data_IF_916767897999
#
_entry.id   IF_916767897999
#
_cell.length_a   1.000
_cell.length_b   1.000
_cell.length_c   1.000
_cell.angle_alpha   90.00
_cell.angle_beta   90.00
_cell.angle_gamma   90.00
#
_symmetry.space_group_name_H-M   'P 1'
#
loop_
_entity.id
_entity.type
_entity.pdbx_description
1 polymer ?
#
# COMPACT_ATOMS: atom_id res chain seq x y z
N UNK A 1 8.67 -25.56 13.18
CA UNK A 1 7.56 -25.24 13.01
C UNK A 1 7.59 -23.63 13.89
N UNK A 2 7.26 -22.21 13.48
CA UNK A 2 7.78 -21.00 13.72
C UNK A 2 6.60 -21.29 14.87
N UNK A 3 7.21 -20.74 16.64
CA UNK A 3 5.87 -20.59 17.64
C UNK A 3 6.48 -19.95 18.12
N UNK A 4 5.33 -18.84 18.52
CA UNK A 4 5.62 -17.27 19.15
C UNK A 4 6.79 -17.51 20.32
N UNK A 5 6.25 -18.61 21.59
CA UNK A 5 7.48 -19.24 22.68
C UNK A 5 8.85 -19.36 21.70
N UNK A 6 9.31 -19.84 21.02
CA UNK A 6 10.25 -19.92 20.07
C UNK A 6 10.84 -18.31 19.35
N UNK A 7 10.13 -17.87 19.06
CA UNK A 7 10.88 -16.73 17.95
C UNK A 7 10.57 -15.54 19.53
N UNK A 8 10.03 -15.45 20.48
CA UNK A 8 10.08 -14.78 21.62
C UNK A 8 11.70 -14.69 22.49
N UNK A 9 11.80 -16.08 22.43
CA UNK A 9 13.38 -16.95 22.82
C UNK A 9 14.28 -16.10 22.14
N UNK A 10 14.24 -16.66 20.84
CA UNK A 10 15.30 -15.72 19.97
C UNK A 10 15.18 -14.70 20.00
N UNK A 11 14.34 -13.68 19.95
CA UNK A 11 14.38 -12.18 20.24
C UNK A 11 15.06 -12.05 21.17
N UNK A 12 14.69 -12.26 22.22
CA UNK A 12 15.39 -11.49 23.90
C UNK A 12 17.06 -12.41 23.77
N UNK A 13 17.36 -13.48 23.21
CA UNK A 13 18.79 -14.20 23.34
C UNK A 13 19.42 -12.83 21.99
N UNK A 14 18.89 -12.75 21.35
CA UNK A 14 19.93 -11.51 20.12
C UNK A 14 19.31 -10.44 20.65
N UNK A 15 18.82 -9.58 21.49
CA UNK A 15 18.72 -8.66 22.66
C UNK A 15 20.09 -8.60 23.21
N UNK A 16 19.52 -9.33 23.87
CA UNK A 16 20.85 -9.69 25.15
C UNK A 16 22.64 -10.04 24.51
N UNK A 17 22.60 -10.84 23.50
CA UNK A 17 24.22 -11.28 22.97
C UNK A 17 24.59 -9.70 21.95
N UNK A 18 23.64 -8.64 22.18
CA UNK A 18 23.81 -7.12 21.24
C UNK A 18 23.77 -6.15 21.94
N UNK A 19 23.63 -6.20 23.56
CA UNK A 19 23.36 -5.00 24.26
C UNK A 19 22.27 -4.30 24.39
N UNK A 20 21.17 -5.16 23.90
CA UNK A 20 19.85 -4.16 24.24
C UNK A 20 19.53 -4.48 25.51
N UNK A 21 18.94 -3.38 26.14
CA UNK A 21 18.11 -3.26 27.07
C UNK A 21 16.78 -4.62 26.99
N UNK A 22 16.73 -5.40 28.28
CA UNK A 22 15.93 -5.88 28.61
C UNK A 22 14.18 -6.09 28.67
N UNK A 23 14.14 -5.46 27.60
CA UNK A 23 12.46 -4.36 27.45
C UNK A 23 11.39 -5.75 27.46
N UNK A 24 10.53 -6.08 27.77
CA UNK A 24 9.48 -6.85 28.06
C UNK A 24 8.60 -6.64 26.98
N UNK A 25 8.39 -7.49 25.85
CA UNK A 25 7.34 -7.62 24.77
C UNK A 25 6.53 -8.75 24.53
N UNK A 26 5.57 -8.42 23.96
CA UNK A 26 4.27 -9.59 23.69
C UNK A 26 4.33 -9.68 22.33
N UNK A 27 4.13 -11.03 21.93
CA UNK A 27 4.30 -11.49 20.68
C UNK A 27 2.46 -12.32 20.36
N UNK A 28 1.62 -11.88 19.73
CA UNK A 28 0.04 -12.38 19.76
C UNK A 28 0.30 -13.37 18.74
N UNK A 29 0.43 -13.45 17.38
CA UNK A 29 0.48 -14.24 16.82
C UNK A 29 1.74 -14.35 15.72
N UNK A 30 2.10 -15.54 15.39
CA UNK A 30 3.46 -15.75 13.90
C UNK A 30 2.66 -16.84 13.00
N UNK A 31 3.21 -16.24 11.89
CA UNK A 31 2.28 -16.84 10.65
C UNK A 31 3.70 -17.06 9.87
N UNK A 32 3.90 -18.21 9.04
CA UNK A 32 5.00 -18.43 7.79
C UNK A 32 3.94 -18.56 6.64
N UNK A 33 4.67 -17.56 5.67
CA UNK A 33 3.95 -18.22 4.29
C UNK A 33 5.64 -19.03 3.46
N UNK A 34 5.11 -20.01 3.09
CA UNK A 34 6.24 -21.17 2.22
C UNK A 34 6.29 -20.74 1.51
N UNK A 35 5.25 -19.49 0.64
CA UNK A 35 5.39 -19.71 -1.04
C UNK A 35 6.63 -18.63 -1.26
N UNK A 36 6.41 -17.18 -0.40
CA UNK A 36 7.05 -16.28 -0.37
C UNK A 36 8.37 -16.46 0.31
N UNK A 37 8.89 -17.41 1.09
CA UNK A 37 9.45 -17.91 2.62
C UNK A 37 9.72 -16.70 3.37
N UNK A 38 8.50 -16.07 3.63
CA UNK A 38 7.90 -14.79 4.69
C UNK A 38 7.70 -15.18 6.33
N UNK A 39 8.33 -14.76 7.04
CA UNK A 39 8.00 -14.92 8.32
C UNK A 39 7.52 -13.42 9.27
N UNK A 40 6.29 -13.41 9.58
CA UNK A 40 5.19 -12.62 9.72
C UNK A 40 5.26 -12.79 11.22
N UNK A 41 5.21 -11.58 11.37
CA UNK A 41 5.65 -11.67 13.63
C UNK A 41 4.22 -10.41 13.74
N UNK A 42 3.33 -10.86 14.70
CA UNK A 42 2.10 -10.08 14.92
C UNK A 42 2.45 -9.95 16.13
N UNK A 43 2.60 -8.49 16.69
CA UNK A 43 3.20 -7.98 17.71
C UNK A 43 1.77 -7.41 18.25
N UNK A 44 1.56 -7.34 19.72
CA UNK A 44 0.55 -7.21 20.52
C UNK A 44 0.25 -5.67 20.48
N UNK A 45 1.07 -4.75 19.94
CA UNK A 45 0.79 -3.10 20.08
C UNK A 45 2.69 -2.42 19.48
N UNK A 46 2.15 -1.17 18.92
CA UNK A 46 3.48 -0.60 18.49
C UNK A 46 4.67 -0.74 19.39
N UNK A 47 4.68 -0.56 20.41
CA UNK A 47 6.15 -0.69 21.18
C UNK A 47 6.53 -2.10 21.54
N UNK A 48 5.71 -2.77 21.57
CA UNK A 48 6.12 -4.17 21.38
C UNK A 48 6.81 -4.65 20.11
N UNK A 49 6.59 -4.48 18.82
CA UNK A 49 6.52 -4.00 17.41
C UNK A 49 8.10 -3.38 17.63
N UNK A 50 8.26 -2.40 18.00
CA UNK A 50 9.73 -1.98 18.32
C UNK A 50 10.81 -2.84 18.92
N UNK A 51 9.96 -3.20 19.96
CA UNK A 51 11.29 -4.63 21.16
C UNK A 51 12.04 -5.27 19.72
N UNK A 52 10.77 -5.88 18.99
CA UNK A 52 10.73 -7.20 18.13
C UNK A 52 11.99 -6.72 16.85
N UNK A 53 11.75 -5.12 16.32
CA UNK A 53 12.27 -4.60 15.50
C UNK A 53 13.91 -4.44 16.06
N UNK A 54 13.94 -3.49 17.29
CA UNK A 54 14.96 -3.27 17.59
C UNK A 54 15.41 -1.80 16.71
N UNK A 55 16.04 -1.68 15.87
CA UNK A 55 17.02 -0.79 15.24
C UNK A 55 17.05 -1.28 14.30
N UNK A 56 16.00 -2.25 13.27
CA UNK A 56 16.45 -3.31 12.52
C UNK A 56 17.23 -4.29 12.82
N UNK A 57 17.99 -4.18 13.87
CA UNK A 57 19.69 -5.46 13.55
C UNK A 57 18.31 -6.59 14.14
N UNK A 58 17.62 -6.57 15.15
CA UNK A 58 17.13 -7.65 15.88
C UNK A 58 16.48 -8.48 14.79
N UNK A 59 15.77 -8.08 13.87
CA UNK A 59 14.63 -8.48 12.87
C UNK A 59 15.75 -8.52 11.76
N UNK A 60 16.93 -8.25 11.83
CA UNK A 60 18.15 -8.79 10.71
C UNK A 60 18.74 -10.06 10.75
N UNK A 61 19.05 -10.32 12.64
CA UNK A 61 19.62 -12.00 13.03
C UNK A 61 19.02 -12.75 13.34
N UNK A 62 17.36 -12.04 13.09
CA UNK A 62 16.15 -13.23 13.65
C UNK A 62 16.28 -13.76 12.22
N UNK A 63 16.04 -12.57 11.25
CA UNK A 63 15.70 -13.97 9.67
C UNK A 63 17.07 -14.50 9.02
N UNK A 64 18.24 -14.34 9.73
CA UNK A 64 19.20 -15.18 9.40
C UNK A 64 19.84 -16.42 10.57
N UNK A 65 19.15 -16.69 11.34
CA UNK A 65 19.30 -17.32 12.53
C UNK A 65 18.05 -18.62 12.18
N UNK A 66 16.53 -17.86 11.49
CA UNK A 66 15.58 -18.63 11.23
C UNK A 66 15.61 -19.21 9.47
N UNK A 67 16.92 -18.96 9.06
CA UNK A 67 17.25 -18.80 7.43
C UNK A 67 15.47 -18.90 6.43
N UNK A 68 15.35 -17.73 6.73
CA UNK A 68 14.01 -17.12 5.96
C UNK A 68 14.65 -16.10 5.30
N UNK A 69 13.94 -16.34 4.05
CA UNK A 69 14.26 -14.87 2.80
C UNK A 69 13.47 -13.24 3.86
N UNK A 70 12.56 -13.26 4.21
CA UNK A 70 12.29 -12.34 5.16
C UNK A 70 11.27 -12.48 5.99
N UNK A 71 11.49 -11.59 7.34
CA UNK A 71 10.75 -11.63 8.43
C UNK A 71 10.58 -10.36 8.28
N UNK A 72 8.87 -9.84 9.23
CA UNK A 72 8.22 -8.64 8.84
C UNK A 72 7.46 -8.51 10.07
N UNK A 73 7.30 -7.29 10.64
CA UNK A 73 6.58 -7.29 12.18
C UNK A 73 5.76 -6.27 12.22
N UNK A 74 4.38 -6.38 12.37
CA UNK A 74 2.92 -5.69 12.45
C UNK A 74 2.59 -5.88 13.76
N UNK A 75 2.01 -4.40 14.26
CA UNK A 75 1.04 -4.62 15.13
C UNK A 75 -0.15 -4.66 14.89
N UNK A 76 -0.99 -5.69 16.06
CA UNK A 76 -2.57 -6.01 16.07
C UNK A 76 -3.17 -4.79 15.76
N UNK A 77 -2.97 -3.23 16.64
CA UNK A 77 -3.97 -2.56 16.71
C UNK A 77 -3.40 -2.26 14.61
N UNK A 78 -2.22 -2.02 14.19
CA UNK A 78 -2.43 -1.67 12.75
C UNK A 78 -3.15 -2.61 11.89
N UNK A 79 -3.45 -3.60 12.18
CA UNK A 79 -3.97 -4.40 11.38
C UNK A 79 -5.68 -4.56 11.98
N UNK A 80 -5.61 -4.60 13.33
CA UNK A 80 -7.43 -4.30 13.52
C UNK A 80 -8.13 -2.97 13.13
N UNK A 81 -6.95 -1.68 12.92
CA UNK A 81 -7.38 -0.39 12.17
C UNK A 81 -7.44 -0.95 10.60
N UNK A 82 -7.34 -1.82 9.81
CA UNK A 82 -6.89 -2.26 8.67
C UNK A 82 -8.52 -2.94 8.72
N UNK A 83 -8.51 -3.97 9.77
CA UNK A 83 -9.77 -4.89 9.05
C UNK A 83 -11.13 -3.26 9.10
N UNK A 84 -11.35 -2.88 10.16
CA UNK A 84 -12.07 -1.99 10.21
C UNK A 84 -12.21 -0.83 9.22
N UNK A 85 -11.39 -0.57 8.69
CA UNK A 85 -11.27 0.42 6.99
C UNK A 85 -11.90 -0.87 5.91
N UNK A 86 -11.58 -1.87 5.98
CA UNK A 86 -12.03 -2.99 5.28
C UNK A 86 -13.49 -2.94 4.86
N UNK A 87 -13.94 -3.37 6.31
CA UNK A 87 -15.44 -3.18 6.86
C UNK A 87 -16.19 -1.86 6.24
N UNK A 88 -15.56 -0.19 5.88
CA UNK A 88 -16.22 0.46 5.74
C UNK A 88 -15.84 -0.16 4.23
N UNK A 89 -14.79 -0.28 3.14
CA UNK A 89 -14.77 -0.47 2.24
C UNK A 89 -16.11 -1.46 1.35
N UNK A 90 -16.31 -2.37 1.90
CA UNK A 90 -16.83 -3.59 1.56
C UNK A 90 -18.39 -2.62 1.53
N UNK A 91 -18.86 -2.21 2.65
CA UNK A 91 -20.18 -1.42 2.86
C UNK A 91 -20.56 -0.36 1.52
N UNK A 92 -19.24 0.22 1.13
CA UNK A 92 -19.00 1.25 -0.10
C UNK A 92 -19.00 0.76 -1.07
N UNK A 93 -18.71 -0.84 -1.83
CA UNK A 93 -18.95 -0.98 -3.09
C UNK A 93 -19.87 -2.43 -2.96
N UNK A 94 -20.41 -2.71 -1.75
CA UNK A 94 -22.27 -3.24 -1.68
C UNK A 94 -22.71 -2.71 -2.96
N UNK A 95 -23.75 -3.89 -3.75
CA UNK A 95 -24.56 -3.43 -4.51
C UNK A 95 -24.19 -2.42 -6.17
N UNK A 96 -22.77 -1.85 -5.91
CA UNK A 96 -22.36 -0.96 -6.84
C UNK A 96 -21.86 -1.71 -7.87
N UNK A 97 -21.07 -1.26 -9.44
CA UNK A 97 -20.54 -1.56 -9.95
C UNK A 97 -19.16 -2.70 -9.56
N UNK A 98 -18.70 -1.78 -8.70
CA UNK A 98 -17.12 -2.52 -8.03
C UNK A 98 -17.95 -3.84 -7.07
N UNK A 99 -18.39 -3.96 -6.76
CA UNK A 99 -18.68 -5.16 -6.02
C UNK A 99 -17.75 -6.68 -6.60
N UNK A 100 -17.80 -6.79 -7.49
CA UNK A 100 -16.03 -7.43 -8.00
C UNK A 100 -14.68 -7.06 -6.96
N UNK A 101 -15.02 -5.95 -6.01
CA UNK A 101 -13.97 -6.12 -5.32
C UNK A 101 -13.71 -6.68 -3.83
N UNK A 102 -15.60 -6.97 -3.53
CA UNK A 102 -15.81 -7.92 -2.42
C UNK A 102 -14.62 -8.65 -2.01
N UNK A 103 -14.08 -9.77 -3.17
CA UNK A 103 -13.64 -10.87 -2.83
C UNK A 103 -12.00 -10.71 -2.18
N UNK A 104 -11.32 -9.28 -2.72
CA UNK A 104 -9.88 -9.28 -2.82
C UNK A 104 -9.95 -7.97 -0.88
N UNK A 105 -11.58 -7.47 -0.85
CA UNK A 105 -11.61 -6.59 0.73
C UNK A 105 -11.64 -8.32 1.60
N UNK A 106 -12.39 -9.07 1.36
CA UNK A 106 -12.40 -10.02 1.99
C UNK A 106 -10.79 -10.81 2.64
N UNK A 107 -10.06 -10.98 1.80
CA UNK A 107 -8.98 -11.52 1.05
C UNK A 107 -8.26 -10.69 1.97
N UNK A 108 -8.03 -8.81 2.33
CA UNK A 108 -7.13 -8.15 2.81
C UNK A 108 -7.55 -8.28 4.59
N UNK A 109 -9.03 -8.87 5.06
CA UNK A 109 -8.80 -8.96 6.14
C UNK A 109 -8.07 -9.84 6.71
N UNK A 110 -7.81 -10.94 6.32
CA UNK A 110 -7.07 -12.05 6.55
C UNK A 110 -5.51 -11.34 6.78
N UNK A 111 -5.05 -10.24 6.16
CA UNK A 111 -3.59 -10.11 6.13
C UNK A 111 -2.95 -9.92 7.20
N UNK A 112 -1.99 -10.82 7.23
CA UNK A 112 -0.90 -11.55 6.08
C UNK A 112 -0.95 -12.90 6.44
N UNK A 113 -0.08 -13.35 5.11
CA UNK A 113 0.33 -12.93 4.21
C UNK A 113 -1.21 -12.41 3.14
N UNK A 114 -0.71 -11.55 2.26
CA UNK A 114 -1.57 -11.11 1.51
C UNK A 114 -1.95 -12.08 0.00
N UNK A 115 -3.52 -12.75 -0.01
CA UNK A 115 -2.93 -14.05 -0.73
C UNK A 115 -4.65 -13.19 -1.55
N UNK A 116 -4.68 -12.89 -2.73
CA UNK A 116 -5.61 -12.15 -3.25
C UNK A 116 -5.91 -13.50 -4.31
N UNK A 117 -7.44 -13.45 -4.35
CA UNK A 117 -8.38 -14.65 -4.99
C UNK A 117 -8.05 -13.92 -6.44
N UNK A 118 -8.05 -14.65 -7.82
CA UNK A 118 -8.36 -14.36 -9.06
C UNK A 118 -9.84 -13.90 -9.18
N UNK A 119 -9.72 -12.35 -9.46
CA UNK A 119 -11.23 -11.66 -9.88
C UNK A 119 -10.96 -10.97 -11.13
N UNK A 120 -11.91 -10.43 -11.83
CA UNK A 120 -11.84 -9.76 -13.29
C UNK A 120 -13.12 -8.96 -12.72
N UNK A 121 -12.84 -7.70 -13.07
CA UNK A 121 -14.20 -6.63 -13.51
C UNK A 121 -14.15 -6.54 -14.57
N UNK A 122 -15.24 -5.74 -15.20
CA UNK A 122 -16.57 -5.23 -16.28
C UNK A 122 -16.64 -3.91 -16.80
N UNK A 123 -15.43 -3.21 -16.07
CA UNK A 123 -16.21 -1.53 -16.01
C UNK A 123 -14.80 -0.84 -16.41
N UNK A 124 -15.52 -0.43 -17.67
CA UNK A 124 -14.19 0.23 -18.49
C UNK A 124 -13.74 1.53 -17.40
N UNK A 125 -12.27 1.39 -17.64
CA UNK A 125 -11.31 2.08 -16.42
C UNK A 125 -10.43 3.06 -17.18
N UNK A 126 -11.04 4.47 -16.55
CA UNK A 126 -9.76 5.03 -16.73
C UNK A 126 -7.90 4.87 -15.99
N UNK A 127 -7.31 4.87 -16.12
CA UNK A 127 -5.98 4.99 -14.87
C UNK A 127 -5.60 6.23 -15.47
N UNK A 128 -5.39 7.12 -14.57
CA UNK A 128 -4.34 8.62 -14.51
C UNK A 128 -2.95 8.15 -13.57
N UNK A 129 -2.26 7.59 -14.70
CA UNK A 129 -0.60 8.09 -14.04
C UNK A 129 -0.59 9.39 -12.65
N UNK A 130 -0.43 8.65 -11.42
CA UNK A 130 0.08 9.45 -10.37
C UNK A 130 1.05 8.93 -9.66
N UNK A 131 1.39 9.73 -8.27
CA UNK A 131 2.11 9.32 -7.75
C UNK A 131 2.66 6.98 -8.00
N UNK A 132 1.78 6.84 -7.58
CA UNK A 132 1.55 5.71 -7.28
C UNK A 132 1.47 4.72 -8.92
N UNK A 133 1.67 5.11 -10.13
CA UNK A 133 1.34 4.99 -11.56
C UNK A 133 1.37 3.78 -11.39
N UNK A 134 2.18 3.05 -11.36
CA UNK A 134 3.03 1.29 -11.03
C UNK A 134 1.71 0.42 -10.57
N UNK A 135 1.67 0.73 -9.38
CA UNK A 135 0.82 0.35 -8.80
C UNK A 135 -0.81 0.34 -9.42
N UNK A 136 -0.94 1.54 -9.95
CA UNK A 136 -2.23 1.42 -10.63
C UNK A 136 -2.84 0.72 -11.85
N UNK A 137 -2.08 0.76 -12.60
CA UNK A 137 -1.63 0.04 -13.74
C UNK A 137 -1.66 -1.50 -13.05
N UNK A 138 -1.00 -1.67 -12.35
CA UNK A 138 -0.54 -3.01 -12.05
C UNK A 138 -1.63 -3.69 -11.09
N UNK A 139 -2.27 -2.84 -10.69
CA UNK A 139 -3.90 -2.93 -9.72
C UNK A 139 -5.08 -3.47 -11.36
N UNK A 140 -5.16 -2.73 -12.18
CA UNK A 140 -6.26 -2.68 -13.23
C UNK A 140 -6.00 -4.23 -13.92
N UNK A 141 -4.43 -4.44 -14.28
CA UNK A 141 -3.79 -5.64 -14.89
C UNK A 141 -4.34 -6.68 -13.92
N UNK A 142 -3.93 -6.92 -12.93
CA UNK A 142 -4.88 -7.97 -12.14
C UNK A 142 -5.99 -8.35 -11.69
N UNK A 143 -6.96 -7.28 -11.57
CA UNK A 143 -8.67 -7.50 -11.63
C UNK A 143 -8.72 -7.40 -13.05
N UNK A 144 -7.85 -7.75 -14.61
CA UNK A 144 -8.44 -8.12 -15.68
C UNK A 144 -9.57 -7.07 -15.92
N UNK A 145 -8.99 -5.56 -15.67
CA UNK A 145 -10.01 -4.45 -16.01
C UNK A 145 -9.66 -3.88 -17.52
N UNK A 146 -10.89 -3.86 -18.15
CA UNK A 146 -10.75 -2.89 -19.60
C UNK A 146 -10.12 -1.00 -19.42
N UNK A 147 -8.95 -0.99 -19.27
CA UNK A 147 -8.31 0.31 -18.95
C UNK A 147 -7.78 1.00 -20.14
N UNK A 148 -7.78 2.31 -20.44
CA UNK A 148 -6.85 3.19 -20.88
C UNK A 148 -5.97 4.34 -19.82
N UNK A 149 -4.64 4.25 -20.22
CA UNK A 149 -4.14 4.57 -19.22
C UNK A 149 -3.94 6.38 -19.70
N UNK A 150 -3.86 7.08 -18.67
CA UNK A 150 -3.55 8.72 -19.37
C UNK A 150 -2.39 9.19 -18.07
N UNK A 151 -1.33 10.21 -18.15
CA UNK A 151 -0.98 10.87 -17.43
C UNK A 151 -0.61 12.56 -17.59
N UNK A 152 0.06 13.39 -17.06
CA UNK A 152 0.47 14.75 -17.28
C UNK A 152 1.78 14.01 -18.67
N UNK A 153 2.05 14.91 -19.25
CA UNK A 153 2.59 14.93 -20.42
C UNK A 153 4.30 15.03 -19.80
N UNK A 154 5.12 13.90 -20.11
CA UNK A 154 6.75 13.94 -19.91
C UNK A 154 6.58 13.20 -18.06
N UNK A 155 5.48 13.45 -17.30
CA UNK A 155 5.80 12.50 -15.93
C UNK A 155 6.79 11.35 -15.71
N UNK A 156 6.38 10.09 -16.45
CA UNK A 156 6.58 8.93 -16.16
C UNK A 156 7.09 8.45 -17.94
N UNK A 157 8.25 8.71 -18.48
CA UNK A 157 9.15 8.42 -19.45
C UNK A 157 9.08 7.00 -19.77
N UNK A 158 9.46 6.52 -19.04
CA UNK A 158 9.22 5.17 -19.24
C UNK A 158 7.75 4.22 -19.47
N UNK A 159 7.17 4.97 -19.07
CA UNK A 159 5.88 4.03 -19.04
C UNK A 159 4.80 4.31 -20.26
N UNK A 160 3.95 3.69 -20.62
CA UNK A 160 2.92 4.00 -22.07
C UNK A 160 1.74 4.04 -20.95
N UNK A 161 1.54 5.40 -21.78
CA UNK A 161 0.32 6.24 -21.70
C UNK A 161 0.07 7.09 -22.81
N UNK A 162 -1.30 7.68 -22.90
CA UNK A 162 -1.76 8.83 -23.75
C UNK A 162 -1.42 10.20 -22.66
N UNK A 163 -0.71 11.40 -23.00
CA UNK A 163 -0.29 12.55 -22.74
C UNK A 163 -1.34 13.55 -22.36
N UNK A 164 -1.62 14.09 -21.47
CA UNK A 164 -2.65 14.98 -20.86
C UNK A 164 -1.30 16.25 -20.52
N UNK A 165 -2.32 17.72 -20.61
CA UNK A 165 -1.92 18.61 -20.45
C UNK A 165 -2.56 18.90 -18.56
N UNK A 166 -1.36 19.20 -17.77
CA UNK A 166 -2.01 19.72 -15.94
C UNK A 166 -1.11 19.93 -15.55
N UNK A 167 -1.26 20.46 -14.24
CA UNK A 167 -0.21 21.16 -13.37
C UNK A 167 0.53 20.19 -12.63
N UNK A 168 1.82 19.95 -12.57
CA UNK A 168 2.80 19.14 -12.11
C UNK A 168 2.74 18.63 -10.31
N UNK A 169 1.62 19.40 -9.59
CA UNK A 169 0.68 19.15 -8.68
C UNK A 169 0.05 17.84 -8.69
N UNK A 170 -0.71 17.41 -9.61
CA UNK A 170 -1.59 16.79 -10.43
C UNK A 170 -1.03 15.44 -9.99
N UNK A 171 0.44 15.23 -9.81
CA UNK A 171 0.85 13.94 -10.53
C UNK A 171 0.43 13.10 -8.76
N UNK A 172 0.51 14.17 -7.57
CA UNK A 172 0.61 13.58 -6.36
C UNK A 172 -0.91 14.13 -5.56
N UNK A 173 -2.13 14.94 -6.25
CA UNK A 173 -2.81 15.18 -6.18
C UNK A 173 -3.81 15.55 -7.34
N UNK A 174 -4.60 14.56 -8.13
CA UNK A 174 -5.16 14.13 -8.74
C UNK A 174 -6.82 15.34 -9.16
N UNK A 175 -6.77 15.96 -10.32
CA UNK A 175 -8.06 16.78 -10.31
C UNK A 175 -9.26 16.08 -10.57
N UNK A 176 -10.05 15.47 -9.69
CA UNK A 176 -10.99 14.91 -9.80
C UNK A 176 -12.27 15.60 -10.47
N UNK A 177 -12.40 16.60 -10.99
CA UNK A 177 -13.57 17.42 -11.80
C UNK A 177 -13.11 17.19 -13.39
N UNK A 178 -11.21 17.14 -13.59
CA UNK A 178 -10.83 17.33 -14.75
C UNK A 178 -11.05 15.48 -15.57
N UNK A 179 -10.63 14.40 -13.92
CA UNK A 179 -10.79 13.26 -14.61
C UNK A 179 -12.18 12.99 -14.88
N UNK A 180 -12.95 13.17 -14.11
CA UNK A 180 -15.15 12.78 -14.51
C UNK A 180 -14.96 13.09 -16.26
N UNK A 181 -14.48 14.72 -16.54
CA UNK A 181 -14.62 14.90 -17.96
C UNK A 181 -14.12 14.19 -18.79
N UNK A 182 -12.86 14.16 -18.68
CA UNK A 182 -12.17 13.63 -19.51
C UNK A 182 -12.82 11.52 -19.49
N UNK A 183 -13.13 10.79 -18.22
CA UNK A 183 -14.02 9.99 -18.28
C UNK A 183 -15.66 9.51 -18.70
N UNK A 184 -15.89 10.55 -18.70
CA UNK A 184 -17.12 11.11 -19.44
C UNK A 184 -16.56 10.87 -21.08
N UNK A 185 -16.15 11.98 -21.19
CA UNK A 185 -15.78 11.59 -22.94
C UNK A 185 -15.23 10.46 -23.50
N UNK A 186 -14.61 9.66 -22.76
CA UNK A 186 -14.35 7.78 -23.08
C UNK A 186 -15.14 6.86 -22.53
N UNK A 187 -16.24 7.65 -21.96
CA UNK A 187 -17.28 6.86 -21.71
C UNK A 187 -16.73 5.46 -20.38
N UNK A 188 -16.02 5.66 -19.43
CA UNK A 188 -15.44 4.96 -18.96
C UNK A 188 -16.33 5.16 -17.48
N UNK A 189 -16.42 4.61 -16.47
CA UNK A 189 -17.08 4.74 -15.17
C UNK A 189 -16.57 4.66 -13.67
N UNK A 190 -15.07 4.00 -14.15
CA UNK A 190 -14.12 4.07 -13.26
C UNK A 190 -13.13 4.99 -13.48
N UNK A 191 -12.37 5.49 -12.57
CA UNK A 191 -11.19 6.30 -12.60
C UNK A 191 -10.51 5.56 -11.69
N UNK A 192 -9.14 5.01 -11.73
CA UNK A 192 -8.40 5.08 -10.68
C UNK A 192 -7.09 6.05 -10.75
N UNK A 193 -6.98 6.43 -9.50
CA UNK A 193 -5.81 7.65 -9.16
C UNK A 193 -5.30 7.38 -7.74
N UNK A 194 -4.25 8.62 -7.54
CA UNK A 194 -4.19 8.53 -5.86
C UNK A 194 -4.93 9.86 -5.59
N UNK A 195 -6.24 9.70 -5.00
CA UNK A 195 -7.00 10.57 -4.49
C UNK A 195 -7.27 10.69 -3.19
N UNK A 196 -7.28 11.19 -2.61
CA UNK A 196 -6.95 11.88 -1.39
C UNK A 196 -8.44 10.90 -0.16
N UNK A 197 -8.85 9.88 -0.90
CA UNK A 197 -10.06 9.52 -0.54
C UNK A 197 -9.93 8.01 -0.59
N UNK A 198 -10.46 6.99 -0.45
CA UNK A 198 -10.48 5.52 -1.02
C UNK A 198 -11.50 5.55 -2.30
N UNK A 199 -13.02 5.67 -1.97
CA UNK A 199 -13.81 5.87 -2.77
C UNK A 199 -14.81 6.74 -3.14
N UNK A 200 -15.32 7.46 -4.15
CA UNK A 200 -16.23 8.36 -3.98
C UNK A 200 -17.44 8.62 -5.22
N UNK A 201 -18.47 8.22 -5.28
CA UNK A 201 -19.23 8.44 -6.46
C UNK A 201 -19.39 9.93 -6.91
N UNK A 202 -19.08 10.12 -8.49
CA UNK A 202 -19.62 11.43 -8.41
C UNK A 202 -20.24 11.08 -10.01
N UNK A 203 -21.85 11.78 -9.73
CA UNK A 203 -22.57 11.60 -10.88
C UNK A 203 -22.48 9.80 -10.94
N UNK A 204 -22.28 9.54 -12.40
CA UNK A 204 -22.47 8.14 -12.72
C UNK A 204 -20.86 7.31 -12.74
N UNK A 205 -19.98 8.22 -11.84
CA UNK A 205 -18.28 7.70 -12.32
C UNK A 205 -18.02 7.64 -10.89
N UNK A 206 -17.25 6.52 -10.98
CA UNK A 206 -16.20 6.01 -9.80
C UNK A 206 -14.95 6.20 -9.54
N UNK A 207 -14.64 7.16 -8.39
CA UNK A 207 -13.25 7.62 -8.28
C UNK A 207 -12.68 6.92 -7.05
N UNK A 208 -11.91 5.67 -7.62
CA UNK A 208 -10.77 5.05 -6.72
C UNK A 208 -9.47 5.05 -6.41
N UNK A 209 -9.38 5.75 -5.20
CA UNK A 209 -7.75 5.31 -4.43
C UNK A 209 -7.72 3.44 -4.18
N UNK A 210 -7.65 2.68 -4.66
CA UNK A 210 -7.59 0.99 -4.37
C UNK A 210 -6.58 1.03 -3.34
N UNK A 211 -5.34 1.77 -2.81
CA UNK A 211 -4.66 1.83 -1.60
C UNK A 211 -5.44 2.12 -0.70
N UNK A 212 -5.96 3.36 -0.48
CA UNK A 212 -6.44 4.10 0.20
C UNK A 212 -7.66 3.13 0.54
N UNK A 213 -8.44 2.81 -0.17
CA UNK A 213 -9.67 1.82 -0.12
C UNK A 213 -8.99 0.18 0.72
N UNK A 214 -8.37 0.00 0.52
CA UNK A 214 -7.90 -1.43 1.18
C UNK A 214 -6.96 -1.25 2.54
N UNK A 215 -6.40 0.34 2.50
CA UNK A 215 -5.45 0.23 3.20
C UNK A 215 -4.25 -0.20 3.40
N UNK A 216 -3.74 -0.27 1.42
CA UNK A 216 -2.56 -0.73 1.77
C UNK A 216 -1.13 0.02 2.04
N UNK A 217 0.02 -0.17 2.70
CA UNK A 217 0.89 1.14 2.60
C UNK A 217 1.70 0.81 1.38
N UNK A 218 2.87 2.25 1.08
CA UNK A 218 3.27 2.31 0.06
C UNK A 218 4.26 1.08 -0.19
N UNK A 219 4.96 1.01 0.89
CA UNK A 219 5.95 -0.17 0.75
C UNK A 219 5.71 -1.17 0.56
N UNK A 220 4.40 -2.29 0.90
CA UNK A 220 3.69 -2.83 0.58
C UNK A 220 3.39 -3.23 -1.15
N UNK A 221 3.13 -1.99 -1.48
CA UNK A 221 2.34 -1.13 -3.04
C UNK A 221 3.65 -1.68 -4.03
N UNK A 222 5.03 -1.31 -3.41
CA UNK A 222 6.38 -1.58 -3.83
C UNK A 222 6.29 -2.73 -4.25
N UNK A 223 6.32 -3.13 -3.20
CA UNK A 223 7.16 -5.42 -3.36
C UNK A 223 5.75 -5.89 -4.49
N UNK A 224 4.35 -5.68 -3.93
CA UNK A 224 3.66 -6.09 -5.10
C UNK A 224 3.51 -5.82 -6.50
N UNK A 225 3.48 -4.59 -6.50
CA UNK A 225 3.73 -3.76 -8.60
C UNK A 225 5.08 -3.24 -8.81
N UNK A 226 5.81 -3.28 -7.76
CA UNK A 226 6.78 -2.23 -8.18
C UNK A 226 6.24 -0.84 -8.19
N UNK A 227 7.20 0.30 -7.95
CA UNK A 227 7.14 1.52 -8.51
C UNK A 227 8.29 2.45 -9.48
N UNK A 228 7.48 3.26 -9.65
CA UNK A 228 8.10 4.01 -10.84
C UNK A 228 8.00 5.70 -10.92
N UNK A 229 9.13 5.93 -10.52
CA UNK A 229 9.52 7.24 -9.84
C UNK A 229 8.95 8.56 -10.95
N UNK A 230 8.09 9.40 -10.70
CA UNK A 230 7.71 10.42 -11.61
C UNK A 230 8.93 11.47 -11.98
N UNK A 231 9.32 12.52 -12.70
CA UNK A 231 10.02 12.98 -13.57
C UNK A 231 9.64 14.70 -13.15
N UNK A 232 8.45 14.77 -13.34
CA UNK A 232 7.52 16.02 -13.24
C UNK A 232 6.67 15.83 -12.15
N UNK A 233 7.04 17.18 -11.20
CA UNK A 233 6.10 16.97 -10.11
C UNK A 233 6.61 18.51 -9.12
N UNK A 234 5.43 18.83 -8.04
CA UNK A 234 5.69 19.73 -7.40
C UNK A 234 6.24 19.28 -5.99
N UNK A 235 7.34 20.12 -5.39
CA UNK A 235 8.56 19.74 -4.38
C UNK A 235 7.52 20.43 -2.93
N UNK A 236 6.79 21.16 -3.60
CA UNK A 236 6.03 21.23 -1.68
C UNK A 236 4.39 20.27 -1.86
N UNK A 237 3.84 19.89 -3.04
CA UNK A 237 2.93 18.97 -2.88
C UNK A 237 3.82 17.77 -2.40
N UNK A 238 4.52 17.25 -2.44
CA UNK A 238 5.74 16.28 -2.62
C UNK A 238 5.61 15.79 -0.90
N UNK A 239 6.01 16.96 -0.17
CA UNK A 239 6.14 16.82 0.78
C UNK A 239 4.65 16.87 1.81
N UNK A 240 3.56 17.44 1.16
CA UNK A 240 2.32 17.60 2.09
C UNK A 240 1.74 16.26 1.72
N UNK A 241 1.53 15.54 0.12
CA UNK A 241 1.42 14.36 -0.32
C UNK A 241 2.19 12.79 0.75
N UNK A 242 3.75 13.24 0.80
CA UNK A 242 3.98 12.29 2.03
C UNK A 242 3.57 11.96 3.37
N UNK A 243 3.55 13.36 4.11
CA UNK A 243 2.98 13.64 5.41
C UNK A 243 1.25 13.09 5.48
N UNK A 244 0.50 13.08 4.40
CA UNK A 244 -1.06 12.79 4.48
C UNK A 244 -0.68 10.84 4.45
N UNK A 245 0.22 10.63 3.45
CA UNK A 245 0.35 9.10 3.67
C UNK A 245 0.42 8.75 5.06
N UNK A 246 1.83 9.17 5.78
CA UNK A 246 2.30 8.86 6.94
C UNK A 246 1.30 8.98 8.16
N UNK A 247 0.64 10.41 8.04
CA UNK A 247 -0.57 10.35 9.18
C UNK A 247 -1.42 9.24 9.09
N UNK A 248 -2.37 9.31 7.43
CA UNK A 248 -2.78 8.37 7.56
C UNK A 248 -2.35 6.77 7.90
N UNK A 249 -0.90 6.42 8.17
CA UNK A 249 -0.87 5.33 8.16
C UNK A 249 -0.21 4.11 6.99
N UNK A 250 -0.29 4.94 5.95
CA UNK A 250 -0.03 4.46 4.44
C UNK A 250 1.42 4.16 4.53
N UNK A 251 2.22 4.81 5.17
CA UNK A 251 3.46 5.26 5.03
C UNK A 251 4.64 5.35 6.20
N UNK A 252 5.33 4.56 6.70
CA UNK A 252 6.02 5.13 7.60
C UNK A 252 7.04 5.71 7.93
N UNK A 253 7.20 6.95 8.93
CA UNK A 253 7.69 8.18 8.96
C UNK A 253 9.08 8.12 8.35
N UNK A 254 9.93 7.07 8.67
CA UNK A 254 11.10 6.94 8.30
C UNK A 254 11.53 6.74 6.59
N UNK A 255 10.62 6.49 5.93
CA UNK A 255 10.38 5.83 4.65
C UNK A 255 9.88 7.31 4.08
N UNK A 256 9.13 7.90 4.61
CA UNK A 256 8.56 9.30 3.67
C UNK A 256 9.55 10.24 3.90
N UNK A 257 10.55 10.68 5.23
CA UNK A 257 11.70 11.18 4.94
C UNK A 257 13.00 10.97 3.95
N UNK A 258 13.15 9.39 4.06
CA UNK A 258 14.02 9.07 3.08
C UNK A 258 13.66 9.26 1.38
N UNK A 259 12.40 9.15 1.67
CA UNK A 259 11.32 9.58 0.17
C UNK A 259 11.68 10.99 -0.58
N UNK A 260 11.35 12.03 0.53
CA UNK A 260 11.43 13.14 0.03
C UNK A 260 12.61 13.59 -0.15
N UNK A 261 13.32 13.11 0.84
CA UNK A 261 15.17 13.81 0.56
C UNK A 261 15.71 13.03 -0.97
N UNK A 262 15.02 12.11 -1.23
CA UNK A 262 15.80 11.37 -2.29
C UNK A 262 15.50 12.19 -3.79
N UNK A 263 13.96 12.34 -3.78
CA UNK A 263 13.24 13.20 -4.73
C UNK A 263 13.45 14.49 -4.44
N UNK A 264 13.77 15.39 -3.41
CA UNK A 264 14.48 16.92 -3.33
C UNK A 264 15.69 16.99 -3.83
N UNK A 265 16.72 15.98 -3.59
CA UNK A 265 17.88 16.44 -4.17
C UNK A 265 18.12 16.63 -5.78
N UNK A 266 17.06 16.45 -6.39
CA UNK A 266 16.79 15.98 -8.08
C UNK A 266 16.27 17.28 -8.42
#
# INVERSE_FOLDING_TARGET
MFTVEGISELVRAIRRENGFPDSPFRIDEVRYDPEGDKLFIIAHDRTDKSVVIGNSLVIGKLRERLGVKQVTVYSNLDLEIKRRKLEEAERLVEGTELEFLKPIIEAEKRFPPRKWPEVSGNVRTLVFLSFNAKALLGFAERLNLPYEAVGLKYAFPKMKYEPIDGEPAEVLFPDGEKLINLAGERKAKLVLADFPFGLRFEKEIALLNPFRLLHIGFFELKYLFGFERPVVYDKKALIRFITDLTYEGLMESTDGANLIWRMWRR
#
